data_IF_217115000606
#
_entry.id   IF_217115000606
#
_cell.length_a   1.000
_cell.length_b   1.000
_cell.length_c   1.000
_cell.angle_alpha   90.00
_cell.angle_beta   90.00
_cell.angle_gamma   90.00
#
_symmetry.space_group_name_H-M   'P 1'
#
loop_
_entity.id
_entity.type
_entity.pdbx_description
1 polymer ?
#
# COMPACT_ATOMS: atom_id res chain seq x y z
N UNK A 1 3.33 15.69 23.13
CA UNK A 1 3.35 16.11 21.66
C UNK A 1 4.53 16.75 21.20
N UNK A 2 4.78 16.67 19.99
CA UNK A 2 5.99 17.16 18.98
C UNK A 2 5.24 18.60 18.09
N UNK A 3 5.72 19.45 18.30
CA UNK A 3 5.79 21.11 17.56
C UNK A 3 6.08 21.43 16.31
N UNK A 4 5.86 21.90 15.35
CA UNK A 4 6.44 21.97 14.21
C UNK A 4 6.32 23.40 13.87
N UNK A 5 7.05 24.58 14.09
CA UNK A 5 6.56 25.77 13.56
C UNK A 5 6.59 26.24 11.56
N UNK A 6 6.28 26.58 11.26
CA UNK A 6 5.93 26.85 9.93
C UNK A 6 6.63 28.37 9.80
N UNK A 7 7.53 28.60 9.04
CA UNK A 7 8.17 30.20 8.84
C UNK A 7 6.98 31.20 8.85
N UNK A 8 5.99 31.70 9.05
CA UNK A 8 4.70 32.54 9.18
C UNK A 8 4.61 32.50 10.84
N UNK A 9 5.37 31.51 11.28
CA UNK A 9 5.23 31.48 12.95
C UNK A 9 4.03 30.52 13.52
N UNK A 10 3.06 29.66 12.47
CA UNK A 10 2.27 29.08 12.78
C UNK A 10 2.68 27.60 13.52
N UNK A 11 2.22 27.40 14.37
CA UNK A 11 2.42 25.87 15.33
C UNK A 11 1.72 24.91 14.70
N UNK A 12 2.17 23.71 14.30
CA UNK A 12 1.51 22.53 14.29
C UNK A 12 1.83 21.40 15.21
N UNK A 13 0.53 21.26 15.79
CA UNK A 13 0.79 20.36 17.19
C UNK A 13 0.36 19.04 16.62
N UNK A 14 1.54 17.76 16.66
CA UNK A 14 1.28 16.36 16.43
C UNK A 14 0.92 15.61 17.40
N UNK A 15 -0.75 15.54 17.49
CA UNK A 15 -0.87 14.29 17.84
C UNK A 15 -0.54 12.49 17.56
N UNK A 16 0.07 11.97 17.87
CA UNK A 16 0.41 10.86 17.26
C UNK A 16 0.37 9.54 17.96
N UNK A 17 -0.39 8.65 17.46
CA UNK A 17 -1.00 7.34 18.31
C UNK A 17 -0.51 6.12 17.52
N UNK A 18 -0.37 5.10 18.49
CA UNK A 18 0.27 4.04 17.84
C UNK A 18 -1.23 3.32 17.00
N UNK A 19 -0.45 2.81 15.83
CA UNK A 19 -1.85 2.16 14.78
C UNK A 19 -1.49 0.64 15.08
N UNK A 20 -1.36 0.16 16.18
CA UNK A 20 -1.31 -1.17 16.51
C UNK A 20 -2.74 -1.02 17.23
N UNK A 21 -3.03 -2.25 17.23
CA UNK A 21 -4.48 -2.77 18.34
C UNK A 21 -5.78 -1.70 17.79
N UNK A 22 -5.44 -0.98 16.70
CA UNK A 22 -6.32 0.18 16.41
C UNK A 22 -6.51 1.15 17.38
N UNK A 23 -5.70 1.78 17.78
CA UNK A 23 -5.46 3.02 18.90
C UNK A 23 -5.49 3.76 18.22
N UNK A 24 -4.87 3.97 17.08
CA UNK A 24 -4.93 5.34 16.10
C UNK A 24 -6.45 5.66 15.93
N UNK A 25 -6.59 4.55 15.15
CA UNK A 25 -8.56 4.54 14.27
C UNK A 25 -9.41 5.44 15.56
N UNK A 26 -9.40 4.60 16.72
CA UNK A 26 -10.54 4.47 17.78
C UNK A 26 -9.80 6.08 18.90
N UNK A 27 -8.67 7.05 18.51
CA UNK A 27 -8.44 8.05 18.76
C UNK A 27 -8.44 9.35 18.18
N UNK A 28 -8.72 8.84 16.86
CA UNK A 28 -8.97 9.27 16.10
C UNK A 28 -10.51 9.69 15.61
N UNK A 29 -11.41 9.00 15.60
CA UNK A 29 -12.68 9.06 15.86
C UNK A 29 -13.50 10.03 16.98
N UNK A 30 -12.49 9.11 18.32
CA UNK A 30 -13.02 10.01 19.91
C UNK A 30 -12.79 12.14 19.37
N UNK A 31 -11.87 11.92 18.74
CA UNK A 31 -11.58 12.87 18.35
C UNK A 31 -12.47 14.17 17.28
N UNK A 32 -12.57 13.14 15.95
CA UNK A 32 -13.55 13.62 14.67
C UNK A 32 -14.80 13.53 15.33
N UNK A 33 -15.38 12.80 16.31
CA UNK A 33 -17.06 12.84 17.15
C UNK A 33 -17.29 14.16 18.22
N UNK A 34 -16.31 14.78 18.75
CA UNK A 34 -16.48 15.94 19.76
C UNK A 34 -15.87 17.53 19.05
N UNK A 35 -15.22 16.78 17.46
CA UNK A 35 -14.94 17.99 16.53
C UNK A 35 -15.98 19.17 16.83
N UNK A 36 -17.31 19.09 16.75
CA UNK A 36 -18.10 20.73 17.05
C UNK A 36 -17.92 21.40 18.35
N UNK A 37 -18.01 20.41 19.27
CA UNK A 37 -17.72 21.01 21.12
C UNK A 37 -16.47 21.26 21.41
N UNK A 38 -14.99 21.50 20.65
CA UNK A 38 -13.49 21.29 20.79
C UNK A 38 -13.63 22.49 21.09
N UNK A 39 -12.64 23.07 21.94
CA UNK A 39 -11.49 24.10 22.05
C UNK A 39 -11.17 24.53 20.34
N UNK A 40 -10.81 25.78 20.21
CA UNK A 40 -10.05 25.92 19.37
C UNK A 40 -8.88 25.31 19.41
N UNK A 41 -7.61 25.13 20.03
CA UNK A 41 -6.96 24.17 20.88
C UNK A 41 -6.75 23.22 20.34
N UNK A 42 -8.64 22.54 20.70
CA UNK A 42 -8.35 21.00 20.62
C UNK A 42 -8.97 20.89 19.15
N UNK A 43 -9.49 21.20 18.63
CA UNK A 43 -9.55 20.89 16.88
C UNK A 43 -8.97 20.25 16.24
N UNK A 44 -9.52 19.02 15.57
CA UNK A 44 -8.59 18.14 14.15
C UNK A 44 -8.76 19.22 13.20
N UNK A 45 -7.49 19.70 12.51
CA UNK A 45 -7.60 20.50 11.13
C UNK A 45 -7.42 19.56 10.14
N UNK A 46 -6.27 18.52 10.26
CA UNK A 46 -5.54 17.36 9.62
C UNK A 46 -5.27 16.04 9.95
N UNK A 47 -5.79 15.55 9.55
CA UNK A 47 -5.30 13.88 10.18
C UNK A 47 -5.47 13.20 8.73
N UNK A 48 -4.46 11.72 9.19
CA UNK A 48 -4.42 10.82 8.07
C UNK A 48 -5.16 9.68 8.14
N UNK A 49 -5.22 8.99 6.94
CA UNK A 49 -5.79 7.82 7.20
C UNK A 49 -5.08 6.71 5.78
N UNK A 50 -5.02 5.45 6.56
CA UNK A 50 -4.33 4.25 5.40
C UNK A 50 -5.70 3.67 4.01
N UNK A 51 -5.26 3.81 3.04
CA UNK A 51 -5.65 2.79 2.07
C UNK A 51 -7.23 1.41 2.38
N UNK A 52 -6.38 0.86 3.17
CA UNK A 52 -7.17 -0.43 3.71
C UNK A 52 -9.14 0.29 4.67
N UNK A 53 -8.76 1.67 5.51
CA UNK A 53 -9.85 2.56 5.60
C UNK A 53 -10.08 3.47 5.58
N UNK A 54 -9.75 3.96 4.42
CA UNK A 54 -10.13 5.75 4.03
C UNK A 54 -11.32 5.84 3.70
N UNK A 55 -12.30 5.20 3.10
CA UNK A 55 -13.96 4.75 3.05
C UNK A 55 -14.28 5.27 4.55
N UNK A 56 -14.40 4.88 5.19
CA UNK A 56 -14.55 5.12 6.61
C UNK A 56 -14.70 6.63 7.01
N UNK A 57 -13.72 7.54 6.23
CA UNK A 57 -13.34 8.83 6.30
C UNK A 57 -14.27 9.49 5.47
N UNK A 58 -14.07 9.32 4.44
CA UNK A 58 -14.76 9.66 3.33
C UNK A 58 -16.12 9.76 2.74
N UNK A 59 -16.53 8.79 3.45
CA UNK A 59 -18.10 8.63 3.30
C UNK A 59 -18.61 9.68 3.41
N UNK A 60 -19.19 10.42 2.77
CA UNK A 60 -20.40 11.28 3.06
C UNK A 60 -21.29 11.69 4.41
N UNK A 61 -21.80 10.44 4.15
CA UNK A 61 -22.45 10.40 5.75
C UNK A 61 -21.72 10.39 6.62
N UNK A 62 -20.38 10.04 6.97
CA UNK A 62 -19.93 10.11 7.90
C UNK A 62 -19.15 12.08 8.23
N UNK A 63 -19.49 12.98 7.46
CA UNK A 63 -18.96 14.26 7.34
C UNK A 63 -18.12 14.52 8.03
N UNK A 64 -16.74 13.69 7.77
CA UNK A 64 -15.76 14.20 9.12
C UNK A 64 -14.87 14.80 8.10
N UNK A 65 -14.52 14.18 6.77
CA UNK A 65 -13.46 14.92 5.86
C UNK A 65 -14.14 15.85 5.12
N UNK A 66 -13.35 17.35 4.90
CA UNK A 66 -14.50 17.87 3.92
C UNK A 66 -13.76 17.50 2.76
N UNK A 67 -15.09 17.97 1.96
CA UNK A 67 -14.72 17.99 0.04
C UNK A 67 -13.35 18.93 -0.31
N UNK A 68 -12.23 18.58 -0.75
CA UNK A 68 -11.06 19.41 -1.45
C UNK A 68 -11.91 20.21 -2.11
N UNK A 69 -13.08 20.35 -2.61
CA UNK A 69 -13.04 21.93 -3.35
C UNK A 69 -13.53 22.97 -2.52
N UNK A 70 -14.40 22.52 -1.56
CA UNK A 70 -14.61 23.14 -0.02
C UNK A 70 -13.64 24.46 0.78
N UNK A 71 -12.68 23.13 0.15
CA UNK A 71 -11.24 23.77 1.21
C UNK A 71 -10.36 24.84 -0.11
N UNK A 72 -11.07 24.62 -1.17
CA UNK A 72 -10.60 25.38 -1.82
C UNK A 72 -9.65 25.09 -3.65
N UNK A 73 -9.23 23.67 -2.74
CA UNK A 73 -8.46 23.07 -4.11
C UNK A 73 -9.07 22.49 -4.91
N UNK A 74 -8.88 22.91 -6.52
CA UNK A 74 -8.91 22.19 -7.87
C UNK A 74 -8.54 20.71 -8.17
N UNK A 75 -9.04 19.61 -7.75
CA UNK A 75 -8.63 18.44 -7.94
C UNK A 75 -8.22 18.17 -9.45
N UNK A 76 -8.91 18.74 -10.56
CA UNK A 76 -8.30 18.58 -11.66
C UNK A 76 -7.39 19.61 -12.04
N UNK A 77 -7.09 20.53 -11.62
CA UNK A 77 -5.99 21.42 -12.02
C UNK A 77 -4.85 21.57 -10.76
N UNK A 78 -5.13 21.81 -9.79
CA UNK A 78 -4.21 21.65 -8.38
C UNK A 78 -3.69 20.11 -8.43
N UNK A 79 -4.06 18.80 -8.78
CA UNK A 79 -3.91 17.95 -8.28
C UNK A 79 -4.33 16.95 -9.75
N UNK A 80 -3.88 17.68 -10.76
CA UNK A 80 -3.79 16.99 -12.19
C UNK A 80 -2.79 15.96 -12.78
N UNK A 81 -1.59 16.22 -12.00
CA UNK A 81 -0.55 15.62 -12.25
C UNK A 81 -0.55 13.92 -11.49
N UNK A 82 -1.26 13.93 -10.14
CA UNK A 82 -1.82 12.37 -9.64
C UNK A 82 -2.42 11.74 -10.38
N UNK A 83 -2.14 9.91 -9.72
CA UNK A 83 -2.70 9.17 -10.52
C UNK A 83 -4.01 9.09 -10.10
N UNK A 84 -5.00 8.55 -11.56
CA UNK A 84 -6.18 8.59 -10.84
C UNK A 84 -7.11 8.03 -10.01
N UNK A 85 -6.50 6.81 -9.68
CA UNK A 85 -6.82 5.54 -9.04
C UNK A 85 -6.55 6.28 -7.28
N UNK A 86 -5.42 6.72 -6.77
CA UNK A 86 -5.56 7.90 -5.89
C UNK A 86 -6.19 8.66 -5.49
N UNK A 87 -6.76 9.77 -6.54
CA UNK A 87 -7.96 10.55 -6.43
C UNK A 87 -9.71 9.53 -6.06
N UNK A 88 -9.85 8.29 -6.67
CA UNK A 88 -11.05 7.76 -6.70
C UNK A 88 -10.73 7.06 -5.45
N UNK A 89 -9.90 6.98 -4.74
CA UNK A 89 -9.39 6.29 -3.56
C UNK A 89 -10.13 7.23 -1.97
N UNK A 90 -9.40 8.64 -2.87
CA UNK A 90 -9.90 9.25 -1.71
C UNK A 90 -11.07 10.09 -1.52
N UNK A 91 -12.36 9.14 -2.64
CA UNK A 91 -13.54 9.96 -3.24
C UNK A 91 -14.31 9.46 -2.29
N UNK A 92 -15.90 10.21 -2.20
CA UNK A 92 -17.27 9.74 -1.40
C UNK A 92 -17.76 8.34 -2.74
N UNK A 93 -18.97 8.21 -2.54
CA UNK A 93 -20.02 7.55 -3.36
C UNK A 93 -20.15 8.37 -4.44
N UNK A 94 -20.52 9.49 -4.68
CA UNK A 94 -20.79 10.67 -5.31
C UNK A 94 -19.56 11.19 -6.01
N UNK A 95 -18.30 10.93 -5.95
CA UNK A 95 -17.04 11.06 -6.43
C UNK A 95 -16.18 12.36 -6.01
N UNK A 96 -16.75 12.56 -5.07
CA UNK A 96 -16.16 14.04 -4.45
C UNK A 96 -15.37 13.80 -3.87
N UNK A 97 -14.15 13.95 -4.17
CA UNK A 97 -12.86 14.11 -3.31
C UNK A 97 -12.83 14.61 -2.21
N UNK A 98 -12.02 14.11 -1.35
CA UNK A 98 -12.73 14.36 0.25
C UNK A 98 -10.80 13.96 1.33
N UNK A 99 -9.96 13.96 0.11
CA UNK A 99 -8.86 13.86 0.86
C UNK A 99 -7.48 13.62 -0.68
N UNK A 100 -6.49 13.61 -0.40
CA UNK A 100 -5.36 13.66 -0.98
C UNK A 100 -4.23 12.45 -0.16
N UNK A 101 -2.98 12.03 -1.08
CA UNK A 101 -1.93 11.67 -1.07
C UNK A 101 -0.32 12.10 -2.12
N UNK A 102 0.71 12.04 -1.11
CA UNK A 102 2.08 11.87 -1.75
C UNK A 102 2.14 10.69 -1.86
N UNK A 103 2.18 9.75 -1.62
CA UNK A 103 2.16 8.01 -1.46
C UNK A 103 1.38 7.49 -2.65
N UNK A 104 1.74 6.98 -3.87
CA UNK A 104 1.48 6.27 -4.70
C UNK A 104 2.14 4.71 -4.46
N UNK A 105 1.16 3.30 -4.17
CA UNK A 105 1.70 2.05 -3.77
C UNK A 105 1.69 0.90 -4.70
N UNK A 106 2.12 1.14 -5.59
CA UNK A 106 1.95 0.16 -7.14
C UNK A 106 3.24 -1.00 -6.35
N UNK A 107 2.36 -2.08 -6.64
CA UNK A 107 3.11 -3.64 -5.94
C UNK A 107 3.81 -4.48 -6.95
N UNK A 108 5.27 -4.52 -7.06
CA UNK A 108 6.12 -5.63 -7.60
C UNK A 108 6.45 -6.92 -6.99
N UNK A 109 7.07 -7.85 -8.00
CA UNK A 109 7.52 -9.10 -7.02
C UNK A 109 9.24 -8.62 -7.30
N UNK A 110 9.25 -9.00 -5.87
CA UNK A 110 10.81 -8.85 -5.11
C UNK A 110 11.00 -10.22 -4.94
N UNK A 111 12.32 -10.34 -5.57
CA UNK A 111 13.12 -11.87 -5.62
C UNK A 111 14.53 -11.82 -5.42
N UNK A 112 14.91 -12.87 -4.74
CA UNK A 112 16.27 -13.14 -4.36
C UNK A 112 17.04 -13.66 -5.55
N UNK A 113 17.78 -13.06 -5.83
CA UNK A 113 18.65 -13.61 -7.07
C UNK A 113 19.12 -14.39 -7.19
N UNK A 114 20.18 -15.06 -5.85
CA UNK A 114 20.36 -16.13 -5.66
C UNK A 114 19.93 -17.91 -5.78
N UNK A 115 18.45 -17.59 -5.46
CA UNK A 115 17.48 -18.43 -5.87
C UNK A 115 17.19 -18.57 -7.11
N UNK A 116 16.96 -17.57 -7.60
CA UNK A 116 16.95 -17.35 -9.27
C UNK A 116 17.68 -18.47 -9.88
N UNK A 117 19.43 -17.43 -9.71
CA UNK A 117 20.29 -18.43 -10.59
C UNK A 117 20.25 -19.90 -10.04
N UNK A 118 20.25 -20.35 -9.01
CA UNK A 118 19.88 -21.40 -8.68
C UNK A 118 19.26 -22.73 -9.12
N UNK A 119 17.79 -22.08 -9.22
CA UNK A 119 16.50 -22.77 -10.06
C UNK A 119 16.47 -22.43 -11.21
N UNK A 120 16.56 -21.33 -11.75
CA UNK A 120 16.42 -20.98 -13.29
C UNK A 120 17.74 -20.42 -13.98
N UNK A 121 19.11 -20.89 -13.45
CA UNK A 121 19.72 -20.45 -14.18
C UNK A 121 20.65 -18.59 -14.70
N UNK A 122 19.62 -18.43 -14.23
CA UNK A 122 19.60 -16.88 -14.16
C UNK A 122 18.83 -15.98 -13.45
N UNK A 123 19.37 -14.86 -13.21
CA UNK A 123 18.79 -13.76 -12.16
C UNK A 123 18.46 -12.47 -13.11
N UNK A 124 18.23 -12.54 -13.81
CA UNK A 124 17.47 -11.16 -14.83
C UNK A 124 15.77 -11.26 -14.77
N UNK A 125 15.90 -9.50 -14.37
CA UNK A 125 14.75 -9.44 -14.13
C UNK A 125 13.22 -9.40 -15.05
N UNK A 126 13.92 -9.64 -16.21
CA UNK A 126 12.86 -9.55 -17.65
C UNK A 126 12.72 -11.41 -17.78
N UNK A 127 13.42 -11.79 -17.65
CA UNK A 127 13.69 -13.25 -17.29
C UNK A 127 12.78 -13.98 -16.49
N UNK A 128 13.23 -13.87 -15.40
CA UNK A 128 12.40 -14.12 -13.66
C UNK A 128 11.06 -13.92 -14.14
N UNK A 129 10.75 -12.18 -15.02
CA UNK A 129 9.30 -11.53 -15.11
C UNK A 129 8.44 -12.57 -16.14
N UNK A 130 9.16 -12.81 -17.12
CA UNK A 130 8.55 -14.07 -17.86
C UNK A 130 7.88 -15.30 -17.42
N UNK A 131 8.57 -15.97 -16.29
CA UNK A 131 7.95 -16.88 -15.37
C UNK A 131 6.95 -16.38 -14.54
N UNK A 132 7.30 -14.95 -13.83
CA UNK A 132 5.94 -14.93 -13.20
C UNK A 132 5.00 -13.82 -13.71
N UNK A 133 5.04 -13.95 -15.01
CA UNK A 133 3.51 -12.76 -15.52
C UNK A 133 2.23 -13.13 -15.39
N UNK A 134 1.88 -14.54 -15.23
CA UNK A 134 0.62 -14.80 -14.83
C UNK A 134 0.04 -15.49 -13.77
N UNK A 135 -1.28 -16.60 -13.38
CA UNK A 135 -0.79 -17.69 -12.54
C UNK A 135 -0.68 -18.65 -13.03
N UNK A 136 -0.58 -18.82 -13.93
CA UNK A 136 -0.46 -19.97 -15.04
C UNK A 136 1.59 -20.57 -14.99
N UNK A 137 1.78 -19.27 -15.28
CA UNK A 137 3.36 -19.44 -15.45
C UNK A 137 4.07 -18.96 -14.23
N UNK A 138 3.41 -18.83 -12.79
CA UNK A 138 3.79 -18.56 -11.14
C UNK A 138 3.68 -20.41 -11.00
N UNK A 139 2.75 -20.57 -11.39
CA UNK A 139 2.25 -21.84 -10.71
C UNK A 139 3.47 -23.19 -11.71
N UNK A 140 3.66 -22.94 -12.80
CA UNK A 140 5.45 -24.00 -13.32
C UNK A 140 6.35 -23.20 -12.57
N UNK A 141 6.51 -22.18 -12.40
CA UNK A 141 7.49 -21.57 -11.56
C UNK A 141 7.68 -22.38 -10.08
N UNK A 142 6.71 -22.00 -9.12
CA UNK A 142 6.50 -22.38 -8.07
C UNK A 142 7.14 -24.48 -7.93
N UNK A 143 6.63 -24.75 -8.85
CA UNK A 143 6.84 -26.28 -9.30
C UNK A 143 7.82 -26.47 -8.65
N UNK A 144 8.92 -26.00 -10.08
CA UNK A 144 10.61 -25.80 -10.54
C UNK A 144 11.25 -24.95 -8.90
N UNK A 145 10.74 -24.16 -7.65
CA UNK A 145 11.33 -23.62 -6.83
C UNK A 145 11.27 -24.93 -5.85
N UNK A 146 10.05 -25.49 -5.58
CA UNK A 146 9.87 -26.73 -5.20
C UNK A 146 10.67 -27.67 -4.90
N UNK A 147 10.70 -28.33 -6.42
CA UNK A 147 11.76 -29.13 -6.91
C UNK A 147 13.22 -29.22 -6.05
N UNK A 148 13.49 -27.76 -6.05
CA UNK A 148 15.08 -27.75 -5.57
C UNK A 148 14.66 -27.31 -3.77
N UNK A 149 13.68 -27.50 -3.27
CA UNK A 149 13.62 -26.97 -1.79
C UNK A 149 13.39 -25.79 -1.85
N UNK A 150 13.03 -24.65 -2.17
CA UNK A 150 11.95 -23.44 -1.76
C UNK A 150 10.54 -23.22 -1.97
N UNK A 151 10.72 -22.16 -1.07
CA UNK A 151 8.95 -21.70 -1.34
C UNK A 151 8.89 -20.53 -2.18
N UNK A 152 7.75 -20.58 -2.82
CA UNK A 152 7.43 -19.09 -4.17
C UNK A 152 7.08 -17.98 -3.23
N UNK A 153 6.12 -17.55 -2.19
CA UNK A 153 6.08 -16.59 -1.62
C UNK A 153 6.14 -17.44 -0.11
N UNK A 154 6.04 -16.25 1.20
CA UNK A 154 6.35 -16.83 2.90
C UNK A 154 5.35 -17.23 2.95
N UNK A 155 4.25 -16.80 3.35
CA UNK A 155 2.38 -16.96 3.52
C UNK A 155 1.56 -16.82 2.68
N UNK A 156 0.46 -17.55 2.37
CA UNK A 156 -0.99 -17.50 1.92
C UNK A 156 -1.50 -15.52 1.99
N UNK A 157 -1.09 -14.97 3.25
CA UNK A 157 -1.92 -13.78 2.78
C UNK A 157 -0.85 -12.84 1.70
N UNK A 158 0.45 -12.90 1.90
CA UNK A 158 1.61 -12.46 0.68
C UNK A 158 0.16 -12.11 -0.74
N UNK A 159 -0.51 -13.22 -1.18
CA UNK A 159 -0.61 -12.99 -1.99
C UNK A 159 -2.01 -12.58 -2.13
N UNK A 160 -2.77 -11.45 -0.94
CA UNK A 160 -4.09 -11.59 -0.41
C UNK A 160 -4.59 -10.04 -1.57
N UNK A 161 -3.52 -9.63 -1.57
CA UNK A 161 -3.41 -8.16 -2.14
C UNK A 161 -3.97 -8.10 -3.88
N UNK A 162 -3.84 -8.96 -5.06
CA UNK A 162 -3.53 -9.18 -5.47
C UNK A 162 -5.05 -9.61 -6.48
N UNK A 163 -5.81 -10.35 -5.60
CA UNK A 163 -6.81 -10.93 -5.52
C UNK A 163 -8.22 -9.89 -5.51
N UNK A 164 -7.57 -8.91 -3.50
CA UNK A 164 -8.53 -8.12 -3.50
C UNK A 164 -8.60 -7.21 -3.68
N UNK A 165 -7.62 -6.48 -4.75
CA UNK A 165 -7.66 -5.24 -5.33
C UNK A 165 -8.24 -5.24 -6.86
N UNK A 166 -9.26 -6.88 -6.95
CA UNK A 166 -9.56 -7.15 -8.26
C UNK A 166 -11.31 -7.73 -8.40
N UNK A 167 -11.34 -7.31 -6.80
CA UNK A 167 -13.42 -7.79 -6.22
C UNK A 167 -14.38 -6.74 -7.71
N UNK A 168 -15.65 -7.06 -7.77
CA UNK A 168 -16.34 -7.01 -8.17
C UNK A 168 -16.78 -5.79 -7.81
N UNK A 169 -17.31 -5.93 -6.19
CA UNK A 169 -18.00 -5.25 -5.62
C UNK A 169 -17.52 -5.39 -3.70
N UNK A 170 -17.74 -4.21 -3.38
CA UNK A 170 -17.72 -3.74 -2.28
C UNK A 170 -18.15 -5.14 -1.18
N UNK A 171 -17.02 -4.77 -0.02
CA UNK A 171 -17.53 -5.93 0.97
C UNK A 171 -18.75 -5.78 1.99
N UNK A 172 -19.16 -4.46 2.02
CA UNK A 172 -20.63 -4.19 2.56
C UNK A 172 -21.22 -3.13 1.60
N UNK A 173 -22.53 -3.41 0.66
CA UNK A 173 -22.78 -2.02 0.46
C UNK A 173 -23.59 -1.08 0.97
N UNK A 174 -23.35 0.26 0.51
CA UNK A 174 -24.16 1.29 1.57
C UNK A 174 -25.50 1.18 1.90
N UNK A 175 -25.86 0.90 3.24
CA UNK A 175 -26.82 0.84 4.22
C UNK A 175 -27.21 -0.75 4.09
N UNK A 176 -26.45 -1.65 3.74
CA UNK A 176 -26.51 -2.72 3.93
C UNK A 176 -25.53 -3.68 5.56
N UNK A 177 -26.37 -4.72 5.83
CA UNK A 177 -26.25 -5.06 6.97
C UNK A 177 -25.72 -6.60 6.81
N UNK A 178 -25.30 -6.62 5.43
CA UNK A 178 -24.38 -8.33 5.18
C UNK A 178 -23.17 -7.78 4.12
N UNK A 179 -22.22 -8.62 4.79
CA UNK A 179 -20.78 -8.94 4.21
C UNK A 179 -21.16 -9.61 2.66
N UNK A 180 -20.94 -8.69 1.79
CA UNK A 180 -21.05 -9.77 0.44
C UNK A 180 -18.58 -10.70 0.18
N UNK A 181 -19.13 -11.45 0.12
CA UNK A 181 -18.03 -12.74 -0.41
C UNK A 181 -17.33 -12.35 -1.95
N UNK A 182 -16.55 -11.69 -2.56
CA UNK A 182 -16.47 -12.01 -4.05
C UNK A 182 -15.88 -13.14 -4.21
N UNK A 183 -16.30 -13.48 -5.44
CA UNK A 183 -15.54 -14.77 -6.15
C UNK A 183 -14.35 -14.41 -6.19
N UNK A 184 -13.69 -13.33 -6.29
CA UNK A 184 -12.17 -12.93 -6.30
C UNK A 184 -11.34 -13.82 -5.19
N UNK A 185 -12.43 -13.29 -3.66
CA UNK A 185 -11.84 -13.47 -2.61
C UNK A 185 -12.20 -15.05 -1.97
N UNK A 186 -12.70 -15.82 -3.05
CA UNK A 186 -13.12 -17.06 -2.88
C UNK A 186 -11.91 -18.09 -3.93
N UNK A 187 -11.42 -17.49 -4.94
CA UNK A 187 -10.29 -17.51 -5.76
C UNK A 187 -9.04 -17.89 -5.03
N UNK A 188 -9.29 -16.47 -4.65
CA UNK A 188 -7.77 -16.94 -3.34
C UNK A 188 -7.46 -17.80 -2.66
N UNK A 189 -8.84 -17.83 -1.66
CA UNK A 189 -8.90 -19.04 -0.52
C UNK A 189 -8.37 -20.69 -1.34
N UNK A 190 -9.38 -20.67 -2.34
CA UNK A 190 -8.86 -22.09 -3.22
C UNK A 190 -7.41 -21.96 -3.71
N UNK A 191 -7.06 -20.95 -4.63
CA UNK A 191 -5.61 -21.37 -4.99
C UNK A 191 -4.32 -20.92 -3.53
N UNK A 192 -4.54 -20.50 -2.74
CA UNK A 192 -3.69 -20.20 -1.32
C UNK A 192 -3.80 -21.78 -0.96
N UNK A 193 -5.17 -22.47 -1.02
CA UNK A 193 -5.10 -23.85 -0.18
C UNK A 193 -4.38 -24.88 -0.94
N UNK A 194 -4.49 -24.48 -2.35
CA UNK A 194 -3.91 -25.26 -3.49
C UNK A 194 -2.47 -25.31 -3.02
N UNK A 195 -1.95 -23.99 -3.31
CA UNK A 195 -0.36 -23.82 -2.88
C UNK A 195 0.46 -24.05 -1.67
N UNK A 196 -0.55 -24.36 -0.73
CA UNK A 196 -0.07 -24.44 0.55
C UNK A 196 -0.07 -26.27 0.68
N UNK A 197 -1.01 -26.93 0.33
CA UNK A 197 -0.93 -28.61 -0.01
C UNK A 197 0.08 -28.97 -1.01
N UNK A 198 0.52 -28.06 -1.80
CA UNK A 198 1.67 -28.53 -2.81
C UNK A 198 2.67 -28.18 -2.35
N UNK A 199 2.38 -27.48 -1.57
CA UNK A 199 4.20 -27.06 -0.90
C UNK A 199 4.88 -26.08 -1.18
N UNK A 200 3.98 -24.84 -2.10
CA UNK A 200 4.34 -23.74 -2.70
C UNK A 200 4.93 -22.50 -1.76
N UNK A 201 3.75 -22.75 -0.33
CA UNK A 201 4.07 -21.64 -0.08
C UNK A 201 4.69 -22.45 1.71
N UNK A 202 5.15 -21.37 2.73
CA UNK A 202 6.05 -21.91 3.69
C UNK A 202 4.57 -21.93 4.84
N UNK A 203 4.21 -23.15 4.96
CA UNK A 203 3.10 -23.48 6.50
C UNK A 203 3.32 -23.25 7.11
N UNK A 204 4.55 -22.81 8.10
CA UNK A 204 5.15 -22.20 9.36
C UNK A 204 4.55 -20.68 9.52
N UNK A 205 4.61 -20.24 8.42
CA UNK A 205 4.26 -18.73 8.50
C UNK A 205 2.82 -18.71 8.10
N UNK A 206 2.09 -17.95 8.99
CA UNK A 206 1.02 -17.78 9.37
C UNK A 206 0.57 -16.23 9.38
N UNK A 207 0.24 -15.79 8.02
CA UNK A 207 0.13 -14.49 8.07
C UNK A 207 1.27 -13.54 8.07
N UNK A 208 1.38 -11.77 7.52
CA UNK A 208 2.05 -11.16 7.71
C UNK A 208 2.09 -10.59 9.21
N UNK A 209 3.63 -9.27 9.28
CA UNK A 209 3.29 -8.56 10.11
C UNK A 209 3.69 -9.63 11.76
N UNK A 210 4.67 -10.60 11.21
CA UNK A 210 4.86 -11.30 12.48
C UNK A 210 6.39 -12.12 12.76
N UNK A 211 6.60 -12.63 13.21
CA UNK A 211 8.41 -12.50 13.82
C UNK A 211 8.33 -13.80 12.68
N UNK A 212 7.96 -14.77 12.32
CA UNK A 212 7.84 -15.50 11.34
C UNK A 212 7.99 -14.97 9.98
N UNK A 213 7.03 -14.19 9.48
CA UNK A 213 6.87 -13.73 8.17
C UNK A 213 8.51 -12.16 7.86
N UNK A 214 8.65 -11.73 8.80
CA UNK A 214 10.28 -10.98 9.16
C UNK A 214 11.00 -12.03 9.17
N UNK A 215 11.14 -13.27 9.58
CA UNK A 215 12.46 -14.14 9.84
C UNK A 215 12.56 -14.71 8.36
N UNK A 216 11.33 -15.14 7.26
CA UNK A 216 11.14 -15.47 5.89
C UNK A 216 12.27 -14.59 4.90
N UNK A 217 12.34 -13.29 5.32
CA UNK A 217 12.80 -12.39 4.81
C UNK A 217 14.71 -12.86 4.53
N UNK A 218 15.13 -13.19 5.55
CA UNK A 218 16.36 -13.27 6.27
C UNK A 218 17.23 -14.47 5.59
N UNK A 219 18.87 -14.42 4.96
CA UNK A 219 19.27 -14.88 4.28
C UNK A 219 19.46 -16.18 4.20
N UNK A 220 19.15 -17.01 5.52
CA UNK A 220 19.14 -18.28 5.48
C UNK A 220 17.43 -19.01 5.30
N UNK A 221 16.93 -18.00 4.77
CA UNK A 221 15.64 -18.91 4.44
C UNK A 221 15.28 -18.97 2.96
N UNK A 222 14.34 -19.87 3.22
CA UNK A 222 13.93 -20.60 1.40
C UNK A 222 13.01 -19.74 0.92
N UNK A 223 12.59 -18.44 0.93
CA UNK A 223 11.29 -17.91 0.37
C UNK A 223 12.30 -17.61 -0.61
N UNK A 224 11.35 -17.53 -2.14
CA UNK A 224 11.99 -17.11 -3.63
C UNK A 224 11.86 -16.10 -3.34
N UNK A 225 10.44 -15.15 -3.13
CA UNK A 225 10.00 -13.51 -3.31
C UNK A 225 8.64 -12.94 -2.37
N UNK A 226 8.65 -11.92 -2.35
CA UNK A 226 7.85 -10.80 -1.52
C UNK A 226 6.69 -10.20 -2.68
N UNK A 227 5.74 -9.50 -2.34
CA UNK A 227 5.29 -8.28 -2.81
C UNK A 227 5.40 -7.51 -2.17
N UNK A 228 5.68 -6.43 -2.46
CA UNK A 228 6.26 -5.22 -2.23
C UNK A 228 5.99 -4.39 -2.77
N UNK A 229 5.15 -2.80 -3.03
CA UNK A 229 5.29 -1.55 -3.13
C UNK A 229 7.05 -0.98 -2.61
N UNK A 230 7.00 0.25 -2.81
CA UNK A 230 8.55 0.49 -2.64
C UNK A 230 8.74 0.66 -1.25
N UNK A 231 7.78 1.22 -0.09
CA UNK A 231 7.98 1.64 0.99
C UNK A 231 7.93 0.12 1.82
N UNK A 232 7.62 -1.01 1.21
CA UNK A 232 7.54 -2.22 1.33
C UNK A 232 9.04 -2.50 1.67
N UNK A 233 10.01 -2.63 0.32
CA UNK A 233 11.41 -2.31 0.13
C UNK A 233 12.28 -2.03 1.00
N UNK A 234 11.82 -0.98 1.44
CA UNK A 234 12.80 0.21 2.34
C UNK A 234 12.41 -0.08 3.93
N UNK A 235 11.18 -0.20 4.05
CA UNK A 235 10.57 -0.22 5.59
C UNK A 235 10.57 -1.71 5.94
N UNK A 236 10.49 -2.50 5.29
CA UNK A 236 10.09 -3.88 5.61
C UNK A 236 11.13 -5.19 5.56
N UNK A 237 11.65 -5.04 3.87
CA UNK A 237 12.43 -5.92 3.39
C UNK A 237 14.03 -5.58 4.35
N UNK A 238 14.27 -4.25 3.90
CA UNK A 238 15.60 -4.03 3.94
C UNK A 238 16.01 -4.21 5.64
N UNK A 239 15.19 -3.89 6.45
CA UNK A 239 15.43 -4.33 8.14
C UNK A 239 15.11 -5.58 8.28
N UNK A 240 14.87 -6.65 7.96
CA UNK A 240 15.02 -8.11 8.00
C UNK A 240 16.07 -8.81 7.14
N UNK A 241 16.60 -8.11 6.17
CA UNK A 241 17.38 -8.60 5.74
C UNK A 241 18.97 -8.76 6.67
N UNK A 242 19.83 -10.17 6.47
CA UNK A 242 21.10 -10.19 7.37
C UNK A 242 22.02 -10.53 6.16
N UNK A 243 21.84 -10.47 5.01
CA UNK A 243 23.02 -10.71 3.74
C UNK A 243 23.64 -9.81 3.08
N UNK A 244 24.39 -9.40 1.73
CA UNK A 244 24.76 -8.90 1.20
C UNK A 244 23.69 -8.20 0.28
N UNK A 245 24.47 -6.38 0.03
CA UNK A 245 23.23 -5.58 -0.86
C UNK A 245 22.96 -6.34 -2.16
N UNK A 246 22.35 -6.00 -2.86
CA UNK A 246 22.75 -6.75 -4.26
C UNK A 246 21.99 -8.29 -4.46
N UNK A 247 21.72 -9.02 -3.91
CA UNK A 247 20.66 -10.28 -3.78
C UNK A 247 19.46 -9.94 -3.40
N UNK A 248 19.13 -8.94 -4.44
CA UNK A 248 17.58 -8.85 -4.19
C UNK A 248 17.11 -8.18 -5.60
N UNK A 249 16.38 -8.06 -6.13
CA UNK A 249 15.70 -7.42 -7.79
C UNK A 249 14.24 -7.85 -7.74
N UNK A 250 13.52 -6.38 -8.51
CA UNK A 250 12.48 -6.34 -8.72
C UNK A 250 12.08 -6.72 -10.04
N UNK A 251 10.28 -7.05 -10.60
CA UNK A 251 9.83 -7.52 -11.76
C UNK A 251 8.78 -7.54 -11.63
N UNK A 252 7.77 -7.55 -12.57
CA UNK A 252 6.44 -7.92 -12.46
C UNK A 252 5.79 -8.59 -11.95
N UNK A 253 4.78 -8.38 -10.92
CA UNK A 253 4.09 -9.62 -10.43
C UNK A 253 3.04 -10.25 -11.08
N UNK A 254 2.67 -11.90 -10.96
CA UNK A 254 1.51 -12.23 -11.97
C UNK A 254 -0.09 -11.67 -12.59
N UNK A 255 -0.03 -10.62 -11.22
CA UNK A 255 -1.04 -9.66 -11.57
C UNK A 255 -1.01 -8.16 -10.95
N UNK A 256 -1.28 -7.42 -11.33
CA UNK A 256 -0.86 -5.70 -10.88
C UNK A 256 -1.84 -5.38 -9.53
N UNK A 257 -1.33 -4.99 -8.46
CA UNK A 257 -1.98 -4.78 -7.78
C UNK A 257 -1.53 -3.01 -7.07
N UNK A 258 -2.49 -2.85 -5.83
CA UNK A 258 -1.50 -1.67 -5.15
C UNK A 258 -1.76 -2.04 -3.64
N UNK A 259 -0.70 -1.64 -2.73
CA UNK A 259 -0.92 -1.90 -1.03
C UNK A 259 -0.25 -0.54 -0.44
N UNK A 260 -1.45 -0.37 0.15
CA UNK A 260 -1.32 0.90 1.21
C UNK A 260 -1.31 2.19 0.63
N UNK A 261 -0.79 3.32 1.14
CA UNK A 261 -0.84 4.51 0.31
C UNK A 261 -1.97 5.20 2.00
N UNK A 262 -0.80 6.62 2.42
CA UNK A 262 -1.24 7.27 3.51
C UNK A 262 -2.13 8.45 2.67
N UNK A 263 -3.34 8.85 3.44
CA UNK A 263 -3.88 10.14 2.79
C UNK A 263 -4.07 11.04 3.72
N UNK A 264 -4.23 12.55 3.67
CA UNK A 264 -4.71 13.43 4.02
C UNK A 264 -5.39 14.28 3.93
N UNK A 265 -6.61 14.54 5.27
CA UNK A 265 -7.54 15.07 5.11
C UNK A 265 -7.59 16.00 5.72
N UNK A 266 -8.53 17.59 5.74
CA UNK A 266 -8.74 18.38 6.29
C UNK A 266 -10.43 17.87 7.14
N UNK A 267 -10.27 18.11 8.78
CA UNK A 267 -11.80 17.77 8.84
C UNK A 267 -12.32 18.74 8.70
N UNK A 268 -13.75 17.97 8.53
CA UNK A 268 -14.78 19.35 8.97
C UNK A 268 -14.69 19.73 10.11
N UNK A 269 -15.04 20.90 10.26
CA UNK A 269 -15.46 22.26 11.30
C UNK A 269 -14.18 22.83 11.51
N UNK A 270 -13.26 21.90 11.12
CA UNK A 270 -11.53 22.84 11.24
C UNK A 270 -11.70 24.62 10.99
N UNK A 271 -11.22 25.05 12.02
CA UNK A 271 -11.02 26.78 12.07
C UNK A 271 -9.81 27.14 11.23
N UNK A 272 -9.02 25.94 10.78
CA UNK A 272 -7.80 26.98 10.09
C UNK A 272 -7.80 26.42 8.52
N UNK A 273 -8.72 26.42 8.17
CA UNK A 273 -9.12 25.83 6.36
C UNK A 273 -7.54 26.10 5.76
N UNK A 274 -7.16 27.60 5.54
CA UNK A 274 -6.42 28.32 4.65
C UNK A 274 -4.23 27.40 5.21
N UNK A 275 -4.63 27.06 6.18
CA UNK A 275 -3.11 26.50 6.55
C UNK A 275 -3.37 24.66 5.79
N UNK A 276 -4.74 24.22 6.33
CA UNK A 276 -4.84 22.92 5.89
C UNK A 276 -4.84 22.50 4.47
N UNK A 277 -5.43 23.65 4.20
CA UNK A 277 -4.61 24.13 2.23
C UNK A 277 -3.66 24.01 1.97
N UNK A 278 -2.55 24.52 2.66
CA UNK A 278 -1.67 25.12 1.96
C UNK A 278 -0.62 23.51 2.35
N UNK A 279 -0.96 23.10 3.70
CA UNK A 279 -0.14 21.78 3.83
C UNK A 279 -0.48 20.58 2.77
N UNK A 280 -1.96 20.76 2.45
CA UNK A 280 -2.24 19.55 1.74
C UNK A 280 -1.81 19.74 0.05
N UNK A 281 -1.46 20.68 -0.33
CA UNK A 281 -0.90 20.79 -1.37
C UNK A 281 0.45 20.77 -1.58
N UNK A 282 1.30 21.41 -0.13
CA UNK A 282 3.12 21.09 -0.49
C UNK A 282 2.99 19.79 -0.32
N UNK A 283 1.98 18.93 0.08
CA UNK A 283 2.74 17.47 0.37
C UNK A 283 2.17 16.44 -0.65
N UNK A 284 0.94 17.03 -0.99
CA UNK A 284 0.27 16.30 -2.25
C UNK A 284 0.27 16.77 -3.86
N UNK A 285 0.33 18.21 -3.77
CA UNK A 285 0.37 18.84 -5.40
C UNK A 285 1.53 19.24 -5.45
N UNK A 286 2.87 19.78 -4.97
CA UNK A 286 3.51 20.29 -5.35
C UNK A 286 4.99 18.82 -5.87
N UNK A 287 5.34 18.82 -7.49
CA UNK A 287 5.77 18.51 -7.55
C UNK A 287 7.49 18.29 -7.11
N UNK A 288 8.34 19.34 -6.56
CA UNK A 288 9.69 19.84 -5.82
C UNK A 288 9.33 18.88 -5.03
N UNK A 289 8.39 18.73 -3.91
CA UNK A 289 8.42 18.23 -2.61
C UNK A 289 8.27 16.66 -2.79
N UNK A 290 7.44 16.23 -3.68
CA UNK A 290 7.02 15.03 -3.89
C UNK A 290 8.70 14.12 -4.38
N UNK A 291 9.12 14.72 -5.49
CA UNK A 291 10.16 14.37 -5.25
C UNK A 291 11.21 14.19 -4.56
N UNK A 292 11.69 15.26 -3.80
CA UNK A 292 12.33 15.11 -2.48
C UNK A 292 11.87 13.79 -1.54
N UNK A 293 10.28 13.83 -1.45
CA UNK A 293 10.70 12.98 -0.57
C UNK A 293 10.90 11.23 -1.34
N UNK A 294 10.44 11.27 -2.68
CA UNK A 294 10.68 9.99 -3.61
C UNK A 294 12.74 10.08 -3.02
N UNK A 295 13.02 10.55 -3.16
CA UNK A 295 14.91 11.04 -3.07
C UNK A 295 15.61 10.40 -1.82
N UNK A 296 14.65 11.17 -0.49
CA UNK A 296 15.07 11.16 0.76
C UNK A 296 14.94 9.57 1.21
N UNK A 297 13.57 8.71 0.59
CA UNK A 297 12.71 7.70 1.27
C UNK A 297 13.11 6.46 0.38
N UNK A 298 13.02 6.84 -0.72
CA UNK A 298 12.77 5.87 -1.52
C UNK A 298 11.18 5.19 -2.06
N UNK A 299 10.95 6.30 -1.67
CA UNK A 299 9.05 5.93 -2.00
C UNK A 299 8.93 6.35 -3.64
N UNK A 300 7.33 6.11 -3.81
CA UNK A 300 6.93 5.86 -4.80
C UNK A 300 6.19 7.25 -4.63
N UNK A 301 6.10 8.39 -5.33
CA UNK A 301 5.33 9.31 -5.25
C UNK A 301 3.98 9.85 -5.94
N UNK A 302 3.11 10.30 -5.79
CA UNK A 302 1.98 10.46 -6.39
C UNK A 302 1.86 11.81 -7.22
N UNK A 303 2.94 12.01 -8.46
CA UNK A 303 3.47 12.56 -9.54
C UNK A 303 3.44 12.01 -10.75
N UNK A 304 2.73 11.85 -11.92
CA UNK A 304 3.14 11.12 -13.03
C UNK A 304 4.26 11.53 -13.33
N UNK A 305 4.31 12.87 -13.80
CA UNK A 305 5.76 13.52 -14.29
C UNK A 305 7.17 12.94 -13.70
N UNK A 306 6.89 13.00 -12.44
CA UNK A 306 8.12 13.21 -11.23
C UNK A 306 8.11 12.25 -11.73
N UNK A 307 7.58 10.24 -11.60
CA UNK A 307 8.04 9.45 -11.47
C UNK A 307 8.39 8.90 -13.05
N UNK A 308 8.04 9.66 -13.97
CA UNK A 308 8.50 9.05 -14.97
C UNK A 308 10.08 9.85 -15.19
N UNK A 309 10.30 11.23 -14.79
CA UNK A 309 11.68 11.28 -14.57
C UNK A 309 12.72 10.55 -13.98
N UNK A 310 12.49 9.92 -12.63
CA UNK A 310 13.00 8.94 -11.24
C UNK A 310 13.12 8.15 -12.11
N UNK A 311 12.24 7.22 -12.92
CA UNK A 311 12.84 6.08 -13.63
C UNK A 311 13.78 6.28 -14.19
N UNK A 312 13.94 7.54 -15.37
CA UNK A 312 15.26 7.74 -16.20
C UNK A 312 16.23 8.15 -15.73
N UNK A 313 16.52 8.52 -14.27
CA UNK A 313 17.36 8.84 -13.59
C UNK A 313 18.44 7.75 -12.84
N UNK A 314 19.57 7.26 -13.17
CA UNK A 314 20.06 6.60 -12.89
C UNK A 314 20.93 6.97 -11.03
N UNK A 315 20.45 8.08 -10.96
CA UNK A 315 20.81 8.53 -9.52
C UNK A 315 19.64 7.84 -8.50
N UNK A 316 18.99 6.88 -8.86
CA UNK A 316 17.69 6.03 -8.47
C UNK A 316 17.79 4.46 -8.03
N UNK A 317 19.31 4.21 -8.45
CA UNK A 317 19.58 2.80 -8.48
C UNK A 317 20.21 2.57 -7.24
N UNK A 318 19.65 1.40 -6.55
CA UNK A 318 19.57 1.02 -5.88
C UNK A 318 20.35 -0.62 -5.59
N UNK A 319 21.57 -0.28 -4.74
CA UNK A 319 22.27 -1.22 -4.28
C UNK A 319 21.81 -2.54 -4.11
N UNK A 320 21.38 -2.18 -3.14
CA UNK A 320 20.41 -3.30 -2.09
C UNK A 320 19.56 -4.34 -3.65
N UNK A 321 19.47 -3.35 -4.38
CA UNK A 321 18.58 -4.38 -5.70
C UNK A 321 19.44 -4.76 -6.45
N UNK A 322 21.05 -4.85 -6.54
CA UNK A 322 22.09 -4.50 -7.26
C UNK A 322 21.86 -3.97 -8.25
N UNK A 323 21.84 -2.44 -8.26
CA UNK A 323 22.11 -1.36 -9.21
C UNK A 323 20.63 -1.33 -9.74
N UNK A 324 19.70 -1.73 -9.64
CA UNK A 324 18.49 -1.66 -10.31
C UNK A 324 17.57 -0.52 -9.62
N UNK A 325 17.80 0.36 -10.80
CA UNK A 325 16.19 1.36 -10.40
C UNK A 325 14.67 1.08 -10.36
N UNK A 326 14.19 0.73 -9.05
CA UNK A 326 12.85 -0.32 -9.25
C UNK A 326 11.86 0.57 -9.92
N UNK A 327 11.88 2.41 -10.35
CA UNK A 327 10.87 3.01 -10.46
C UNK A 327 10.97 3.13 -11.90
N UNK A 328 11.74 2.32 -12.70
CA UNK A 328 11.27 1.64 -14.15
C UNK A 328 10.13 0.47 -14.16
N UNK A 329 10.29 -0.25 -13.46
CA UNK A 329 8.55 -1.17 -13.03
C UNK A 329 7.58 -0.31 -11.98
N UNK A 330 7.91 0.58 -11.70
CA UNK A 330 6.31 0.87 -10.52
C UNK A 330 6.13 1.82 -11.31
N UNK A 331 6.44 2.25 -12.37
CA UNK A 331 5.76 3.42 -13.15
C UNK A 331 5.03 2.68 -14.12
N UNK A 332 5.04 2.30 -14.63
CA UNK A 332 3.99 1.14 -15.61
C UNK A 332 3.10 0.63 -15.01
N UNK A 333 3.30 0.20 -13.87
CA UNK A 333 1.98 -0.44 -12.97
C UNK A 333 1.48 0.37 -12.41
N UNK A 334 1.61 1.34 -11.91
CA UNK A 334 0.88 2.74 -11.24
C UNK A 334 0.07 3.02 -12.36
N UNK A 335 0.08 3.52 -13.24
CA UNK A 335 -0.38 3.97 -14.78
C UNK A 335 -1.69 3.29 -15.02
N UNK A 336 -2.01 1.49 -14.33
CA UNK A 336 -2.96 0.39 -14.82
C UNK A 336 -3.64 0.13 -14.00
N UNK A 337 -3.33 0.38 -12.64
CA UNK A 337 -4.21 0.08 -11.46
C UNK A 337 -5.62 0.68 -11.51
N UNK A 338 -6.35 -0.15 -11.40
CA UNK A 338 -7.46 0.05 -10.82
C UNK A 338 -7.74 -0.14 -9.45
N UNK A 339 -8.92 0.22 -8.92
CA UNK A 339 -9.06 0.21 -7.38
C UNK A 339 -10.05 -0.57 -7.44
N UNK A 340 -10.87 -1.28 -6.39
CA UNK A 340 -11.39 -2.09 -6.14
C UNK A 340 -12.96 -1.33 -5.45
N UNK A 341 -14.39 -1.31 -5.69
CA UNK A 341 -15.22 -0.89 -4.82
C UNK A 341 -14.77 -0.91 -3.26
N UNK A 342 -15.18 0.25 -2.96
CA UNK A 342 -14.34 0.24 -1.52
C UNK A 342 -15.79 0.58 -0.78
N UNK A 343 -15.68 0.19 0.81
CA UNK A 343 -16.87 0.16 1.83
C UNK A 343 -15.96 0.54 3.17
N UNK A 344 -17.25 1.14 4.08
CA UNK A 344 -16.36 1.69 5.08
C UNK A 344 -15.80 0.67 6.16
N UNK A 345 -15.91 -0.85 5.85
CA UNK A 345 -15.74 -2.15 6.44
C UNK A 345 -14.66 -2.96 6.36
N UNK A 346 -13.79 -2.53 4.99
CA UNK A 346 -12.63 -3.28 4.27
C UNK A 346 -11.56 -3.79 4.95
N UNK A 347 -10.99 -2.79 6.11
CA UNK A 347 -9.76 -3.70 6.89
C UNK A 347 -10.80 -4.56 7.91
N UNK A 348 -11.56 -4.71 8.06
CA UNK A 348 -12.35 -5.89 9.25
C UNK A 348 -13.04 -6.36 8.53
N UNK A 349 -13.67 -6.45 7.33
CA UNK A 349 -13.43 -7.46 6.31
C UNK A 349 -12.52 -8.36 6.02
N UNK A 350 -11.22 -7.89 5.56
CA UNK A 350 -10.04 -8.55 5.28
C UNK A 350 -9.70 -9.00 6.30
N UNK A 351 -9.39 -8.48 7.49
CA UNK A 351 -8.75 -9.16 8.69
C UNK A 351 -9.64 -10.47 9.26
N UNK A 352 -10.61 -10.25 9.09
CA UNK A 352 -11.57 -11.45 9.22
C UNK A 352 -11.60 -12.45 8.35
N UNK A 353 -11.60 -12.41 6.94
CA UNK A 353 -11.50 -13.31 6.29
C UNK A 353 -9.92 -14.41 6.45
N UNK A 354 -8.94 -13.26 6.32
CA UNK A 354 -7.43 -14.19 6.82
C UNK A 354 -7.25 -14.43 7.92
N UNK A 355 -7.77 -14.61 8.76
CA UNK A 355 -7.84 -15.16 10.20
C UNK A 355 -8.59 -16.64 10.33
N UNK A 356 -10.15 -16.49 9.10
CA UNK A 356 -11.29 -17.34 9.36
C UNK A 356 -10.22 -18.34 8.18
N UNK A 357 -9.31 -18.20 7.60
CA UNK A 357 -8.48 -18.64 6.28
C UNK A 357 -7.77 -19.63 7.21
N UNK A 358 -6.83 -18.69 7.79
CA UNK A 358 -5.62 -18.94 9.04
C UNK A 358 -6.45 -20.47 10.37
N UNK A 359 -7.38 -20.27 10.85
CA UNK A 359 -8.14 -20.88 11.39
C UNK A 359 -8.56 -22.12 10.28
N UNK A 360 -8.70 -22.08 9.34
CA UNK A 360 -9.36 -23.60 8.82
C UNK A 360 -8.18 -24.16 7.77
N UNK A 361 -7.13 -23.49 8.25
CA UNK A 361 -5.60 -24.58 7.83
C UNK A 361 -4.62 -24.72 8.86
N UNK A 362 -5.19 -24.67 10.13
CA UNK A 362 -4.78 -25.57 11.47
C UNK A 362 -5.28 -26.87 11.62
#
# INVERSE_FOLDING_TARGET
>A
GTVTTLKDGTEIHWIINPNQDGVYQQKLDEALMNQADASADDKVDIFLSETDYVYKYTDAAADVAMPLKDLGIDPDKDLADQYDFTKTTASDADGVQRGSTWQCCPGLLVYRRDIAKDVFGTDDPEEVGKRMKDWDTAKATAEELKAKGYYTFASYADTFRLYGNSISQPWVEDGATTVNVDQQVMNWIKDSKEWLDAGYLNKTVKGQWNDDWNKAMGSESKVFAFLFPAWGIDFTLKPNWDGEDGEWAVTNPPQEYNWGGSYIHAATGTDNPEHAKDIILALTGNKDNLLKISKDYSDFTNTKSGMQEVAKDDTFASDFLGGQNPFTYFSPVAENIKIAPLSAYDQGCVELIQNAFSDYFQ
#
